data_IF_623288224518
#
_entry.id   IF_623288224518
#
_cell.length_a   1.000
_cell.length_b   1.000
_cell.length_c   1.000
_cell.angle_alpha   90.00
_cell.angle_beta   90.00
_cell.angle_gamma   90.00
#
_symmetry.space_group_name_H-M   'P 1'
#
loop_
_entity.id
_entity.type
_entity.pdbx_description
1 polymer ?
#
# COMPACT_ATOMS: atom_id res chain seq x y z
N UNK A 1 9.90 -4.29 -3.79
CA UNK A 1 8.61 -3.28 -4.40
C UNK A 1 7.95 -3.19 -5.58
N UNK A 2 6.95 -3.60 -5.59
CA UNK A 2 6.11 -3.66 -6.51
C UNK A 2 5.11 -2.45 -6.90
N UNK A 3 5.72 -1.91 -8.45
CA UNK A 3 4.91 -0.23 -8.75
C UNK A 3 4.06 -0.60 -9.84
N UNK A 4 2.66 -0.44 -9.79
CA UNK A 4 1.54 -0.78 -10.57
C UNK A 4 0.55 0.54 -10.91
N UNK A 5 1.19 1.25 -12.49
CA UNK A 5 -0.22 2.06 -12.78
C UNK A 5 -1.33 1.25 -13.28
N UNK A 6 -2.23 2.32 -12.88
CA UNK A 6 -3.70 1.35 -12.88
C UNK A 6 -3.53 0.29 -13.79
N UNK A 7 -2.81 0.20 -15.30
CA UNK A 7 -2.81 -0.97 -16.22
C UNK A 7 -1.75 -1.24 -16.55
N UNK A 8 -0.06 -0.49 -16.35
CA UNK A 8 1.01 -0.99 -16.81
C UNK A 8 1.95 -0.73 -15.58
N UNK A 9 2.97 -1.91 -15.52
CA UNK A 9 4.37 -1.68 -15.10
C UNK A 9 4.77 -0.28 -15.23
N UNK A 10 5.32 0.80 -14.04
CA UNK A 10 5.75 2.25 -14.01
C UNK A 10 7.15 2.14 -14.23
N UNK A 11 7.82 2.04 -15.30
CA UNK A 11 9.36 2.47 -15.10
C UNK A 11 9.39 4.01 -14.92
N UNK A 12 9.71 4.51 -13.55
CA UNK A 12 10.18 5.79 -12.87
C UNK A 12 11.89 6.25 -13.36
N UNK A 13 11.69 7.13 -13.75
CA UNK A 13 13.02 7.70 -14.58
C UNK A 13 13.38 9.41 -13.66
N UNK A 14 14.12 8.75 -12.78
CA UNK A 14 14.61 10.18 -11.78
C UNK A 14 15.30 11.60 -12.42
N UNK A 15 16.14 10.85 -13.58
CA UNK A 15 16.86 11.96 -14.19
C UNK A 15 15.92 12.83 -15.22
N UNK A 16 14.76 13.23 -15.06
CA UNK A 16 14.09 13.98 -15.87
C UNK A 16 13.00 14.78 -15.13
N UNK A 17 12.48 16.27 -15.21
CA UNK A 17 11.70 16.88 -14.72
C UNK A 17 10.43 15.98 -14.46
N UNK A 18 10.46 15.35 -13.22
CA UNK A 18 9.67 14.52 -12.71
C UNK A 18 8.03 14.56 -12.16
N UNK A 19 7.22 15.24 -13.43
CA UNK A 19 5.85 15.59 -12.78
C UNK A 19 5.11 14.87 -12.03
N UNK A 20 4.86 14.95 -10.62
CA UNK A 20 4.13 13.99 -9.57
C UNK A 20 2.97 14.03 -9.99
N UNK A 21 2.48 12.87 -9.72
CA UNK A 21 1.22 11.64 -9.97
C UNK A 21 0.34 12.43 -8.41
N UNK A 22 -0.95 12.62 -8.39
CA UNK A 22 -1.99 12.90 -8.01
C UNK A 22 -2.04 12.16 -6.45
N UNK A 23 -2.01 10.74 -6.96
CA UNK A 23 -2.21 10.16 -5.75
C UNK A 23 -1.92 8.97 -5.63
N UNK A 24 -1.41 8.33 -4.69
CA UNK A 24 -0.98 7.02 -4.35
C UNK A 24 -1.28 6.27 -2.86
N UNK A 25 -1.49 5.08 -3.43
CA UNK A 25 -1.95 4.87 -2.09
C UNK A 25 -0.63 3.56 -2.05
N UNK A 26 -0.46 3.55 -0.29
CA UNK A 26 0.30 2.51 0.10
C UNK A 26 0.18 1.64 1.14
N UNK A 27 0.50 0.31 0.56
CA UNK A 27 0.21 -0.89 1.45
C UNK A 27 1.35 -1.91 1.94
N UNK A 28 1.15 -2.68 2.66
CA UNK A 28 2.03 -3.88 3.15
C UNK A 28 1.21 -4.77 3.82
N UNK A 29 2.15 -5.81 3.78
CA UNK A 29 1.81 -7.06 4.98
C UNK A 29 2.62 -6.80 6.21
N UNK A 30 3.50 -6.47 6.29
CA UNK A 30 4.54 -6.29 8.07
C UNK A 30 3.66 -5.33 8.94
N UNK A 31 3.12 -4.61 8.48
CA UNK A 31 1.94 -3.87 9.78
C UNK A 31 2.74 -2.16 9.09
N UNK A 32 1.84 -1.16 9.91
CA UNK A 32 2.08 -0.01 9.54
C UNK A 32 3.15 0.43 10.04
N UNK A 33 3.86 -0.18 11.15
CA UNK A 33 4.98 0.17 11.94
C UNK A 33 6.16 -0.16 11.38
N UNK A 34 6.15 -1.32 10.71
CA UNK A 34 6.86 -1.65 9.59
C UNK A 34 8.52 -0.50 9.35
N UNK A 35 9.56 -0.90 9.21
CA UNK A 35 10.60 -0.21 8.90
C UNK A 35 10.49 0.19 7.64
N UNK A 36 10.20 -1.14 6.87
CA UNK A 36 10.37 -0.93 5.17
C UNK A 36 9.38 0.25 5.11
N UNK A 37 8.24 0.40 5.34
CA UNK A 37 6.96 0.75 5.08
C UNK A 37 7.92 2.96 5.43
N UNK A 38 8.46 3.26 6.06
CA UNK A 38 9.33 4.46 6.46
C UNK A 38 9.55 4.48 4.71
N UNK A 39 10.86 2.98 4.16
CA UNK A 39 11.37 3.72 3.07
C UNK A 39 10.33 3.80 1.59
N UNK A 40 9.06 3.33 1.75
CA UNK A 40 7.87 3.09 1.11
C UNK A 40 7.41 4.32 0.70
N UNK A 41 7.06 4.73 2.46
CA UNK A 41 6.24 6.48 2.32
C UNK A 41 7.79 7.42 1.73
N UNK A 42 8.78 7.52 1.92
CA UNK A 42 9.94 8.34 1.59
C UNK A 42 9.95 8.03 -0.02
N UNK A 43 9.84 7.29 -0.76
CA UNK A 43 9.69 6.90 -2.31
C UNK A 43 8.25 7.42 -2.67
N UNK A 44 7.47 7.43 -1.66
CA UNK A 44 6.32 8.29 -2.43
C UNK A 44 6.11 9.60 -2.52
N UNK A 45 6.47 10.06 -1.44
CA UNK A 45 6.74 11.70 -1.24
C UNK A 45 7.34 12.30 -2.08
N UNK A 46 8.44 11.54 -2.70
CA UNK A 46 9.01 12.01 -4.18
C UNK A 46 8.09 11.90 -5.58
N UNK A 47 7.19 11.23 -5.38
CA UNK A 47 6.88 10.69 -6.63
C UNK A 47 4.97 10.95 -6.71
N UNK A 48 4.46 11.37 -5.54
CA UNK A 48 3.27 11.87 -5.33
C UNK A 48 2.70 12.74 -4.55
N UNK A 49 1.36 13.80 -4.85
CA UNK A 49 1.22 15.13 -4.28
C UNK A 49 0.93 14.61 -3.10
N UNK A 50 -0.40 13.64 -3.03
CA UNK A 50 -1.04 13.29 -1.73
C UNK A 50 -0.84 11.37 -1.42
N UNK A 51 -0.90 11.15 -0.60
CA UNK A 51 -0.34 9.82 -0.10
C UNK A 51 -1.36 9.33 0.84
N UNK A 52 -2.04 8.55 0.62
CA UNK A 52 -3.10 7.30 1.67
C UNK A 52 -2.28 6.60 1.73
N UNK A 53 -2.83 6.11 2.85
CA UNK A 53 -1.79 4.84 3.98
C UNK A 53 -2.44 4.09 4.44
N UNK A 54 -2.81 3.19 4.12
CA UNK A 54 -3.62 1.62 4.61
C UNK A 54 -2.85 0.44 4.77
N UNK A 55 -2.68 -0.16 5.97
CA UNK A 55 -1.87 -0.60 6.63
C UNK A 55 -2.51 -1.84 7.52
N UNK A 56 -2.38 -3.41 7.75
CA UNK A 56 -2.55 -4.26 8.97
C UNK A 56 -2.15 -3.82 10.64
N UNK A 57 -3.48 -3.88 11.42
CA UNK A 57 -2.33 -3.50 12.82
C UNK A 57 -1.42 -4.54 13.28
N UNK A 58 -1.06 -5.35 12.62
CA UNK A 58 -0.48 -6.56 12.86
C UNK A 58 0.59 -6.69 11.93
N UNK A 59 1.53 -7.49 12.01
CA UNK A 59 2.16 -8.14 11.07
C UNK A 59 1.62 -9.38 10.02
N UNK A 60 0.63 -9.66 9.25
CA UNK A 60 -0.19 -10.08 8.47
C UNK A 60 0.56 -11.30 7.18
N UNK A 61 2.04 -11.12 7.32
CA UNK A 61 2.50 -11.24 5.77
C UNK A 61 2.14 -12.91 5.54
N UNK A 62 1.61 -13.56 7.11
CA UNK A 62 1.21 -15.61 6.48
C UNK A 62 -0.16 -15.46 6.10
N UNK A 63 -0.86 -14.45 6.18
CA UNK A 63 -2.17 -14.37 5.64
C UNK A 63 -2.24 -14.03 4.16
N UNK A 64 -1.42 -13.57 3.27
CA UNK A 64 -1.29 -13.13 2.12
C UNK A 64 -2.32 -12.42 1.38
N UNK A 65 -3.26 -13.42 0.92
CA UNK A 65 -4.53 -12.39 0.04
C UNK A 65 -5.78 -12.83 0.31
N UNK A 66 -5.70 -13.23 1.82
CA UNK A 66 -6.74 -13.87 2.15
C UNK A 66 -7.63 -12.65 2.44
N UNK A 67 -9.29 -12.99 2.21
CA UNK A 67 -9.81 -12.01 2.53
C UNK A 67 -11.09 -12.29 3.94
N UNK A 68 -10.98 -11.69 4.57
CA UNK A 68 -11.62 -11.30 6.16
C UNK A 68 -12.97 -11.36 5.52
N UNK A 69 -14.02 -12.39 5.89
CA UNK A 69 -15.54 -12.49 5.93
C UNK A 69 -15.73 -12.10 7.18
N UNK A 70 -15.57 -11.35 8.02
CA UNK A 70 -16.46 -10.93 9.15
C UNK A 70 -16.92 -9.61 8.84
N UNK A 71 -17.57 -9.18 9.16
CA UNK A 71 -18.83 -7.73 8.75
C UNK A 71 -18.32 -6.85 9.64
N UNK A 72 -17.58 -6.64 10.75
CA UNK A 72 -16.55 -5.85 11.90
C UNK A 72 -15.07 -5.58 11.20
N UNK A 73 -14.59 -5.05 10.42
CA UNK A 73 -13.38 -4.77 10.39
C UNK A 73 -12.90 -3.84 11.06
N UNK A 74 -12.21 -3.52 11.90
CA UNK A 74 -12.14 -2.37 12.74
C UNK A 74 -10.88 -1.80 12.08
N UNK A 75 -11.08 -0.37 11.76
CA UNK A 75 -10.08 0.45 11.04
C UNK A 75 -10.58 1.76 11.93
N UNK A 76 -8.66 1.91 12.37
CA UNK A 76 -7.98 3.45 13.03
C UNK A 76 -7.43 4.06 12.39
N UNK A 77 -7.84 5.28 12.05
CA UNK A 77 -7.43 6.64 11.59
C UNK A 77 -6.23 7.62 12.36
N UNK A 78 -5.59 6.92 12.16
CA UNK A 78 -4.18 7.61 13.04
C UNK A 78 -3.51 8.77 12.38
N UNK A 79 -3.95 9.49 11.02
CA UNK A 79 -3.79 10.84 10.62
C UNK A 79 -5.02 10.85 9.25
N UNK A 80 -4.36 12.05 9.06
CA UNK A 80 -5.04 12.37 8.24
C UNK A 80 -6.03 11.30 6.93
N UNK A 81 -4.33 10.74 6.43
CA UNK A 81 -4.53 9.53 5.41
C UNK A 81 -3.99 8.32 5.71
N UNK A 82 -3.96 8.38 7.10
CA UNK A 82 -3.24 7.37 7.90
C UNK A 82 -4.01 5.90 8.31
N UNK A 83 -4.40 5.19 7.66
CA UNK A 83 -5.59 4.23 8.33
C UNK A 83 -4.66 2.73 8.64
N UNK A 84 -4.74 2.37 10.14
CA UNK A 84 -4.89 0.91 10.65
C UNK A 84 -6.10 0.14 10.39
N UNK A 85 -5.37 -0.64 9.75
CA UNK A 85 -6.66 -1.77 9.73
C UNK A 85 -6.44 -3.25 9.87
N UNK A 86 -7.65 -3.59 10.94
CA UNK A 86 -7.43 -5.17 11.92
C UNK A 86 -7.64 -5.85 10.85
N UNK A 87 -7.13 -6.14 9.98
CA UNK A 87 -7.33 -7.16 8.80
C UNK A 87 -6.65 -7.57 7.90
N UNK A 88 -6.21 -8.29 7.06
CA UNK A 88 -5.08 -8.69 5.99
C UNK A 88 -5.01 -7.49 5.07
N UNK A 89 -3.75 -7.44 4.41
CA UNK A 89 -3.74 -6.66 3.11
C UNK A 89 -4.62 -6.62 2.36
N UNK A 90 -5.10 -7.82 1.85
CA UNK A 90 -6.67 -7.39 0.60
C UNK A 90 -7.61 -6.72 1.38
N UNK A 91 -7.88 -7.16 2.67
CA UNK A 91 -8.69 -6.34 3.25
C UNK A 91 -8.60 -4.63 3.59
N UNK A 92 -7.60 -4.20 3.48
CA UNK A 92 -6.71 -3.11 3.57
C UNK A 92 -6.80 -2.48 2.10
N UNK A 93 -7.07 -3.29 0.70
CA UNK A 93 -7.09 -2.92 -0.42
C UNK A 93 -8.81 -2.55 -1.07
N UNK A 94 -9.05 -3.28 0.01
CA UNK A 94 -10.78 -3.56 -0.54
C UNK A 94 -11.47 -2.32 0.21
N UNK A 95 -11.03 -2.03 1.36
CA UNK A 95 -11.73 -1.08 2.17
C UNK A 95 -11.29 0.61 1.46
N UNK A 96 -10.17 0.12 1.13
CA UNK A 96 -9.78 1.78 0.57
C UNK A 96 -10.08 1.85 -0.26
N UNK A 97 -10.21 1.15 -1.81
CA UNK A 97 -10.75 1.20 -2.60
C UNK A 97 -12.75 1.44 -2.63
N UNK A 98 -13.25 0.70 -1.70
CA UNK A 98 -14.58 0.64 -1.88
C UNK A 98 -15.54 1.81 -1.01
N UNK A 99 -14.33 1.93 -0.21
CA UNK A 99 -15.26 3.26 1.08
C UNK A 99 -14.18 4.39 1.45
N UNK A 100 -12.82 4.42 1.76
CA UNK A 100 -12.30 5.35 1.92
C UNK A 100 -12.31 6.67 0.57
N UNK A 101 -11.66 5.63 -0.42
CA UNK A 101 -10.84 6.28 -1.53
C UNK A 101 -11.75 6.37 -2.85
N UNK A 102 -13.19 5.77 -2.88
CA UNK A 102 -14.06 5.30 -3.56
C UNK A 102 -14.48 6.80 -4.45
N UNK A 103 -14.62 7.61 -3.49
CA UNK A 103 -14.53 8.87 -4.62
C UNK A 103 -13.35 9.56 -5.18
N UNK A 104 -11.98 9.11 -4.68
CA UNK A 104 -10.90 10.00 -4.88
C UNK A 104 -9.99 8.49 -5.25
N UNK A 105 -9.92 7.49 -6.39
CA UNK A 105 -9.37 6.52 -6.65
C UNK A 105 -7.69 7.06 -6.56
N UNK A 106 -6.56 6.04 -6.39
CA UNK A 106 -5.52 6.23 -6.52
C UNK A 106 -4.95 6.01 -8.08
N UNK A 107 -4.30 7.07 -8.24
CA UNK A 107 -3.74 6.54 -9.58
C UNK A 107 -2.53 5.79 -9.40
N UNK A 108 -1.43 5.54 -8.23
CA UNK A 108 -1.16 4.37 -8.45
C UNK A 108 -1.09 3.58 -6.97
N UNK A 109 -0.93 2.53 -6.93
CA UNK A 109 -0.45 1.55 -5.70
C UNK A 109 1.17 0.99 -5.59
N UNK A 110 1.35 1.21 -4.63
CA UNK A 110 2.70 0.48 -3.92
C UNK A 110 2.55 -0.01 -2.69
N UNK A 111 3.22 -1.20 -3.27
CA UNK A 111 3.01 -2.60 -2.19
C UNK A 111 4.42 -3.04 -1.55
N UNK A 112 4.67 -3.02 -0.45
CA UNK A 112 5.85 -3.25 -0.24
C UNK A 112 6.32 -2.47 1.32
N UNK A 113 7.73 -2.27 1.51
CA UNK A 113 9.13 -2.98 1.03
C UNK A 113 8.98 -4.38 1.93
N UNK A 114 8.69 -5.38 1.82
CA UNK A 114 8.90 -6.93 2.70
C UNK A 114 10.15 -6.44 3.59
N UNK A 115 10.09 -6.82 4.53
CA UNK A 115 11.04 -7.13 5.46
C UNK A 115 11.22 -8.76 5.24
N UNK A 116 12.67 -8.79 5.13
CA UNK A 116 12.84 -10.22 4.70
C UNK A 116 13.06 -10.52 3.46
N UNK A 117 14.13 -11.63 3.14
CA UNK A 117 14.34 -11.92 1.61
C UNK A 117 13.00 -12.56 1.01
N UNK A 118 12.66 -11.32 0.54
CA UNK A 118 11.80 -11.83 -1.01
C UNK A 118 12.41 -12.23 -2.19
N UNK A 119 12.96 -13.01 -2.56
CA UNK A 119 13.35 -13.31 -3.50
C UNK A 119 12.78 -12.94 -4.74
N UNK A 120 13.02 -12.46 -5.89
CA UNK A 120 12.36 -12.04 -6.98
C UNK A 120 11.58 -12.76 -7.69
N UNK A 121 11.59 -13.88 -7.50
CA UNK A 121 10.24 -15.03 -8.25
C UNK A 121 9.26 -14.70 -6.40
N UNK A 122 9.42 -13.91 -5.99
CA UNK A 122 7.98 -13.93 -4.50
C UNK A 122 7.53 -12.86 -5.13
N UNK A 123 7.95 -11.67 -5.64
CA UNK A 123 7.36 -10.25 -5.29
C UNK A 123 6.20 -10.74 -6.19
N UNK A 124 6.15 -11.30 -7.38
CA UNK A 124 4.97 -11.57 -8.24
C UNK A 124 3.32 -12.28 -7.30
N UNK A 125 3.84 -13.27 -6.27
CA UNK A 125 2.68 -13.88 -5.22
C UNK A 125 2.67 -13.36 -3.86
N UNK A 126 3.64 -12.47 -3.59
CA UNK A 126 3.46 -11.96 -2.25
C UNK A 126 1.95 -10.99 -2.08
N UNK A 127 1.71 -11.20 -0.96
CA UNK A 127 0.05 -10.42 -0.46
C UNK A 127 0.14 -9.17 -0.29
#
# INVERSE_FOLDING_TARGET
MIIWKQTKLLRINMDQNFKKINRVMLVNDDGIDAPGFEVLNSIAKDIAKEIWIFAPKRDKSGAGRSITLRNDIKVIKRDKRVFEVDGTPTDCVILALNHFMKDCLPDLVLSGVNAGRNAADDVTYSG
#
